data_IF_629345398347
#
_entry.id   IF_629345398347
#
_cell.length_a   1.000
_cell.length_b   1.000
_cell.length_c   1.000
_cell.angle_alpha   90.00
_cell.angle_beta   90.00
_cell.angle_gamma   90.00
#
_symmetry.space_group_name_H-M   'P 1'
#
loop_
_entity.id
_entity.type
_entity.pdbx_description
1 polymer ?
#
# COMPACT_ATOMS: atom_id res chain seq x y z
N UNK A 1 13.24 -6.46 -9.15
CA UNK A 1 13.21 -4.88 -9.17
C UNK A 1 14.82 -3.91 -9.39
N UNK A 2 14.82 -3.44 -10.10
CA UNK A 2 16.14 -2.52 -10.32
C UNK A 2 16.19 -1.38 -9.59
N UNK A 3 16.89 -0.41 -8.45
CA UNK A 3 17.08 0.40 -7.89
C UNK A 3 16.85 1.90 -8.63
N UNK A 4 16.54 1.92 -10.04
CA UNK A 4 15.73 2.89 -10.72
C UNK A 4 14.24 2.58 -9.97
N UNK A 5 13.73 1.57 -10.72
CA UNK A 5 12.80 1.69 -10.04
C UNK A 5 11.74 1.55 -9.09
N UNK A 6 13.15 1.15 -7.75
CA UNK A 6 12.86 1.54 -6.83
C UNK A 6 13.01 2.98 -6.00
N UNK A 7 13.64 3.66 -6.84
CA UNK A 7 13.72 4.82 -6.91
C UNK A 7 12.42 5.78 -7.26
N UNK A 8 11.86 4.97 -8.52
CA UNK A 8 10.38 5.23 -8.67
C UNK A 8 9.32 5.00 -7.89
N UNK A 9 9.21 3.36 -7.12
CA UNK A 9 8.48 3.57 -5.74
C UNK A 9 7.92 4.66 -4.88
N UNK A 10 9.26 5.24 -4.72
CA UNK A 10 9.24 5.86 -3.57
C UNK A 10 8.57 7.53 -4.02
N UNK A 11 9.00 7.65 -5.24
CA UNK A 11 8.10 9.20 -5.62
C UNK A 11 6.35 8.61 -5.89
N UNK A 12 5.76 7.42 -6.04
CA UNK A 12 4.84 6.58 -6.37
C UNK A 12 4.13 6.68 -5.56
N UNK A 13 4.72 5.98 -3.81
CA UNK A 13 4.33 6.44 -2.66
C UNK A 13 3.91 7.46 -1.61
N UNK A 14 5.29 8.49 -1.53
CA UNK A 14 4.57 9.51 -1.55
C UNK A 14 3.84 10.47 -2.06
N UNK A 15 3.94 11.21 -3.70
CA UNK A 15 3.29 11.41 -4.28
C UNK A 15 2.35 11.11 -5.13
N UNK A 16 2.11 10.16 -5.43
CA UNK A 16 1.43 9.39 -6.37
C UNK A 16 1.37 9.19 -8.04
N UNK A 17 0.46 8.78 -9.18
CA UNK A 17 1.07 9.23 -10.37
C UNK A 17 0.77 10.08 -11.14
N UNK A 18 0.05 11.23 -10.62
CA UNK A 18 -1.17 12.37 -10.93
C UNK A 18 -0.06 13.36 -11.27
N UNK A 19 -0.27 13.88 -12.43
CA UNK A 19 0.26 14.96 -12.74
C UNK A 19 0.73 16.02 -12.02
N UNK A 20 2.08 16.45 -11.39
CA UNK A 20 2.96 16.99 -11.04
C UNK A 20 3.37 16.28 -9.77
N UNK A 21 3.46 15.01 -9.75
CA UNK A 21 4.19 14.25 -8.71
C UNK A 21 5.76 14.34 -8.96
N UNK A 22 5.98 14.46 -9.79
CA UNK A 22 7.81 14.71 -9.89
C UNK A 22 7.68 15.74 -9.73
N UNK A 23 7.69 17.05 -10.19
CA UNK A 23 8.01 18.10 -9.22
C UNK A 23 7.65 18.35 -8.01
N UNK A 24 6.93 17.53 -7.42
CA UNK A 24 6.76 17.33 -5.86
C UNK A 24 8.03 16.59 -4.69
N UNK A 25 8.13 15.53 -6.26
CA UNK A 25 9.81 14.83 -5.64
C UNK A 25 10.99 15.63 -5.84
N UNK A 26 10.89 16.41 -6.83
CA UNK A 26 12.19 17.39 -7.07
C UNK A 26 12.21 18.32 -5.99
N UNK A 27 11.13 19.03 -5.91
CA UNK A 27 10.84 20.16 -4.68
C UNK A 27 11.54 19.51 -3.08
N UNK A 28 11.34 18.39 -2.80
CA UNK A 28 11.44 17.41 -1.58
C UNK A 28 12.97 16.90 -1.72
N UNK A 29 13.78 16.70 -2.54
CA UNK A 29 15.07 16.50 -2.67
C UNK A 29 15.69 17.44 -3.02
N UNK A 30 15.56 18.41 -3.34
CA UNK A 30 15.69 20.00 -4.00
C UNK A 30 17.17 19.51 -4.81
N UNK A 31 16.43 19.01 -6.07
CA UNK A 31 17.15 18.69 -7.42
C UNK A 31 16.84 19.10 -8.64
N UNK A 32 17.27 19.27 -9.95
CA UNK A 32 16.82 19.65 -11.01
C UNK A 32 16.03 18.45 -11.61
N UNK A 33 15.05 18.95 -12.35
CA UNK A 33 14.10 17.58 -13.01
C UNK A 33 14.85 16.83 -13.33
N UNK A 34 15.69 17.36 -14.83
CA UNK A 34 16.17 16.16 -15.78
C UNK A 34 17.10 15.08 -14.78
N UNK A 35 17.96 15.28 -13.18
CA UNK A 35 18.95 14.49 -12.56
C UNK A 35 17.64 13.67 -11.98
N UNK A 36 16.67 13.89 -11.51
CA UNK A 36 15.74 13.28 -10.82
C UNK A 36 15.23 12.45 -11.85
N UNK A 37 15.35 12.47 -13.23
CA UNK A 37 14.28 11.77 -13.93
C UNK A 37 15.47 10.53 -14.40
N UNK A 38 16.58 11.20 -14.74
CA UNK A 38 17.57 10.20 -15.25
C UNK A 38 17.84 9.16 -13.54
N UNK A 39 18.08 9.40 -12.54
CA UNK A 39 17.79 8.54 -11.54
C UNK A 39 16.38 7.15 -11.69
N UNK A 40 15.59 7.62 -12.08
CA UNK A 40 14.61 6.45 -12.56
C UNK A 40 14.67 5.79 -13.81
N UNK A 41 15.46 6.27 -14.59
CA UNK A 41 15.72 5.85 -15.85
C UNK A 41 16.57 4.33 -15.79
N UNK A 42 15.84 3.25 -16.34
CA UNK A 42 16.52 1.79 -16.31
C UNK A 42 18.14 2.01 -17.60
N UNK A 43 18.74 1.13 -16.19
CA UNK A 43 20.51 1.09 -16.72
C UNK A 43 21.11 2.46 -16.60
N UNK A 44 20.59 3.59 -16.05
CA UNK A 44 21.61 4.63 -15.56
C UNK A 44 22.27 4.36 -14.19
N UNK A 45 23.39 4.85 -14.35
CA UNK A 45 24.16 4.47 -13.13
C UNK A 45 23.61 5.44 -11.84
N UNK A 46 23.33 5.22 -10.06
CA UNK A 46 22.92 5.32 -9.70
C UNK A 46 23.91 5.06 -8.26
N UNK A 47 24.72 6.22 -7.99
CA UNK A 47 25.75 6.30 -6.74
C UNK A 47 25.50 6.19 -5.50
N UNK A 48 25.89 6.21 -4.68
CA UNK A 48 26.01 5.96 -2.97
C UNK A 48 25.44 7.23 -2.75
N UNK A 49 26.24 8.92 -3.24
CA UNK A 49 25.34 9.86 -3.03
C UNK A 49 23.82 10.39 -3.50
N UNK A 50 23.67 9.62 -4.22
CA UNK A 50 21.79 9.97 -4.62
C UNK A 50 20.92 8.53 -3.55
N UNK A 51 21.69 7.73 -3.41
CA UNK A 51 20.94 6.69 -2.09
C UNK A 51 20.44 7.27 -0.73
N UNK A 52 22.14 7.70 -0.63
CA UNK A 52 22.12 8.76 0.84
C UNK A 52 21.26 9.90 0.70
N UNK A 53 20.96 10.99 -0.69
CA UNK A 53 20.28 11.71 -0.54
C UNK A 53 18.70 11.84 -0.08
N UNK A 54 18.05 10.67 -0.76
CA UNK A 54 17.38 9.77 -0.39
C UNK A 54 16.53 9.65 0.89
N UNK A 55 17.48 8.66 1.54
CA UNK A 55 17.45 8.08 2.92
C UNK A 55 17.48 9.37 3.80
N UNK A 56 17.77 10.19 3.86
CA UNK A 56 17.70 11.55 4.11
C UNK A 56 16.54 12.54 4.15
N UNK A 57 16.21 12.57 2.82
CA UNK A 57 14.55 12.28 2.63
C UNK A 57 13.17 12.00 2.89
N UNK A 58 13.73 10.68 3.10
CA UNK A 58 12.25 9.79 3.48
C UNK A 58 13.53 8.84 4.65
N UNK A 59 13.41 9.39 5.61
CA UNK A 59 13.69 8.32 6.80
C UNK A 59 13.42 7.35 7.07
N UNK A 60 12.01 7.13 6.74
CA UNK A 60 10.93 5.94 6.82
C UNK A 60 11.41 4.78 5.52
N UNK A 61 12.18 5.25 4.69
CA UNK A 61 12.50 4.14 3.91
C UNK A 61 13.71 3.14 4.31
N UNK A 62 13.46 1.93 3.94
CA UNK A 62 14.47 0.97 4.45
C UNK A 62 15.30 1.25 3.45
N UNK A 63 17.31 1.40 3.78
CA UNK A 63 18.04 1.34 3.09
C UNK A 63 18.43 -0.10 2.57
N UNK A 64 18.04 -1.09 3.28
CA UNK A 64 18.13 -2.27 2.68
C UNK A 64 17.71 -2.58 1.26
N UNK A 65 15.53 -2.13 1.42
CA UNK A 65 15.29 -2.52 0.28
C UNK A 65 15.50 -1.23 -0.64
N UNK A 66 16.24 -0.64 -0.40
CA UNK A 66 16.39 0.62 -1.81
C UNK A 66 17.76 -0.04 -2.46
N UNK A 67 19.00 -1.11 -1.56
CA UNK A 67 20.04 -0.96 -1.86
C UNK A 67 19.95 -2.54 -2.58
N UNK A 68 19.08 -3.13 -2.10
CA UNK A 68 18.76 -4.63 -2.62
C UNK A 68 18.13 -5.12 -3.39
N UNK A 69 16.73 -4.68 -3.20
CA UNK A 69 15.27 -4.68 -3.26
C UNK A 69 14.51 -6.00 -2.21
N UNK A 70 15.31 -6.57 -1.39
CA UNK A 70 14.93 -7.43 -0.06
C UNK A 70 14.06 -6.51 1.11
N UNK A 71 12.80 -7.54 1.17
CA UNK A 71 12.73 -6.72 2.50
C UNK A 71 11.35 -5.54 2.10
N UNK A 72 10.98 -4.79 3.18
CA UNK A 72 9.75 -4.01 3.02
C UNK A 72 10.80 -2.17 2.48
N UNK A 73 9.50 -1.54 2.22
CA UNK A 73 9.85 -0.30 1.71
C UNK A 73 10.31 0.75 2.32
N UNK A 74 9.35 0.49 3.64
CA UNK A 74 9.45 1.32 5.10
C UNK A 74 9.41 0.51 6.17
N UNK A 75 10.72 1.33 6.89
CA UNK A 75 11.01 0.97 8.47
C UNK A 75 9.77 1.13 8.92
N UNK A 76 9.55 0.04 9.63
CA UNK A 76 7.85 -0.32 10.17
C UNK A 76 7.17 -0.59 9.68
N UNK A 77 7.14 -1.20 8.03
CA UNK A 77 6.21 -1.94 7.30
C UNK A 77 6.52 -3.46 8.07
N UNK A 78 7.75 -3.61 8.85
CA UNK A 78 6.83 -4.51 10.27
C UNK A 78 6.13 -3.57 10.69
N UNK A 79 5.03 -4.21 10.14
CA UNK A 79 4.14 -4.08 10.77
C UNK A 79 4.19 -5.64 11.77
N UNK A 80 4.10 -5.46 12.46
CA UNK A 80 3.99 -6.97 13.21
C UNK A 80 3.35 -7.82 12.40
N UNK A 81 3.68 -8.44 11.30
CA UNK A 81 3.74 -10.32 11.76
C UNK A 81 3.51 -10.29 13.00
N UNK A 82 2.45 -9.93 13.99
CA UNK A 82 2.59 -9.61 15.40
C UNK A 82 3.20 -11.00 15.86
N UNK A 83 4.09 -10.94 16.44
CA UNK A 83 5.25 -12.14 16.35
C UNK A 83 4.59 -12.98 16.68
N UNK A 84 4.49 -14.46 15.78
CA UNK A 84 3.86 -15.60 16.26
C UNK A 84 4.95 -15.83 16.91
N UNK A 85 4.39 -15.72 18.89
CA UNK A 85 5.46 -15.95 19.48
C UNK A 85 6.06 -17.41 19.37
N UNK A 86 7.42 -17.28 18.94
CA UNK A 86 8.55 -18.51 18.45
C UNK A 86 7.93 -19.12 20.05
N UNK A 87 7.48 -20.45 19.52
CA UNK A 87 6.87 -21.21 20.77
C UNK A 87 8.39 -21.44 21.76
N UNK A 88 7.96 -21.08 22.91
CA UNK A 88 8.18 -22.11 24.24
C UNK A 88 7.12 -21.59 24.85
N UNK A 89 6.20 -22.89 25.09
CA UNK A 89 5.03 -23.32 25.84
C UNK A 89 3.88 -22.04 25.95
N UNK A 90 2.87 -22.03 25.12
CA UNK A 90 1.56 -22.03 25.43
C UNK A 90 0.66 -22.15 24.41
N UNK A 91 -0.23 -23.21 24.07
CA UNK A 91 -0.84 -23.19 23.05
C UNK A 91 -2.09 -22.92 22.75
N UNK A 92 -2.72 -21.97 24.10
CA UNK A 92 -4.07 -21.84 24.53
C UNK A 92 -4.35 -20.42 24.70
N UNK A 93 -3.58 -19.31 23.97
CA UNK A 93 -3.92 -18.08 24.05
C UNK A 93 -4.36 -17.75 22.69
N UNK A 94 -2.93 -17.86 21.66
CA UNK A 94 -3.13 -17.72 20.58
C UNK A 94 -4.21 -17.88 19.34
N UNK A 95 -4.43 -19.80 19.90
CA UNK A 95 -5.98 -19.84 19.11
C UNK A 95 -7.52 -19.39 19.26
N UNK A 96 -7.16 -18.61 20.24
CA UNK A 96 -8.25 -17.40 20.85
C UNK A 96 -8.34 -16.43 19.86
N UNK A 97 -7.47 -15.55 19.88
CA UNK A 97 -6.94 -14.08 18.90
C UNK A 97 -7.45 -14.58 17.23
N UNK A 98 -7.01 -15.51 16.97
CA UNK A 98 -7.10 -16.09 15.59
C UNK A 98 -8.57 -16.18 15.41
N UNK A 99 -8.92 -16.83 16.08
CA UNK A 99 -10.78 -17.63 15.82
C UNK A 99 -11.63 -15.96 16.41
N UNK A 100 -11.21 -14.97 17.45
CA UNK A 100 -11.89 -13.79 17.38
C UNK A 100 -12.22 -12.51 15.80
N UNK A 101 -10.34 -13.02 15.03
CA UNK A 101 -10.24 -12.02 14.20
C UNK A 101 -11.47 -13.02 12.94
N UNK A 102 -11.51 -14.52 13.25
CA UNK A 102 -12.31 -15.23 12.16
C UNK A 102 -13.28 -14.48 12.46
N UNK A 103 -14.00 -15.24 13.15
CA UNK A 103 -15.74 -14.11 13.76
C UNK A 103 -15.98 -12.98 13.22
N UNK A 104 -15.23 -11.91 13.22
CA UNK A 104 -15.53 -10.13 13.19
C UNK A 104 -14.98 -10.27 11.45
N UNK A 105 -13.94 -11.33 11.09
CA UNK A 105 -14.24 -11.28 9.37
C UNK A 105 -15.71 -12.09 9.08
N UNK A 106 -16.13 -12.72 9.66
CA UNK A 106 -17.57 -13.86 9.11
C UNK A 106 -18.61 -12.54 9.15
N UNK A 107 -18.65 -12.10 10.67
CA UNK A 107 -19.92 -11.35 10.71
C UNK A 107 -20.01 -9.42 9.86
N UNK A 108 -18.77 -9.43 9.51
CA UNK A 108 -18.61 -8.46 8.12
C UNK A 108 -19.07 -8.75 7.13
N UNK A 109 -19.03 -9.85 6.74
CA UNK A 109 -18.91 -10.40 5.49
C UNK A 109 -20.43 -11.12 5.33
N UNK A 110 -21.31 -11.34 6.16
CA UNK A 110 -22.63 -11.31 6.65
C UNK A 110 -23.27 -10.22 6.23
N UNK A 111 -23.12 -9.13 6.95
CA UNK A 111 -23.52 -8.06 7.07
C UNK A 111 -23.64 -6.95 5.52
N UNK A 112 -22.38 -7.48 4.68
CA UNK A 112 -22.42 -6.84 2.98
C UNK A 112 -23.28 -7.94 2.51
N UNK A 113 -23.67 -8.95 2.79
CA UNK A 113 -24.44 -9.82 2.07
C UNK A 113 -25.83 -9.19 2.47
N UNK A 114 -26.17 -9.38 3.68
CA UNK A 114 -27.54 -8.49 3.40
C UNK A 114 -27.79 -7.33 3.07
N UNK A 115 -26.79 -6.53 3.47
CA UNK A 115 -26.99 -4.99 2.92
C UNK A 115 -26.73 -5.26 0.82
N UNK A 116 -26.23 -5.86 0.37
CA UNK A 116 -26.60 -6.55 -1.04
C UNK A 116 -27.62 -6.95 -1.27
N UNK A 117 -28.45 -7.84 -0.59
CA UNK A 117 -29.34 -8.40 -0.61
C UNK A 117 -30.78 -7.53 -0.93
N UNK A 118 -30.82 -6.11 0.39
CA UNK A 118 -31.60 -4.84 0.24
C UNK A 118 -31.32 -4.28 -0.71
N UNK A 119 -30.13 -3.90 -1.38
CA UNK A 119 -29.63 -3.23 -2.26
C UNK A 119 -30.95 -3.92 -3.37
N UNK A 120 -30.72 -5.00 -4.07
CA UNK A 120 -31.21 -5.94 -5.02
C UNK A 120 -32.82 -6.03 -4.82
N UNK A 121 -33.16 -6.02 -4.09
CA UNK A 121 -34.36 -5.74 -3.60
C UNK A 121 -35.20 -4.42 -4.27
N UNK A 122 -34.60 -2.96 -3.36
CA UNK A 122 -34.60 -1.86 -3.97
C UNK A 122 -34.78 -1.21 -5.61
N UNK A 123 -33.71 -1.92 -6.16
CA UNK A 123 -33.77 -2.16 -7.29
C UNK A 123 -35.10 -2.75 -8.11
N UNK A 124 -35.50 -3.77 -7.94
CA UNK A 124 -36.42 -4.81 -8.20
C UNK A 124 -37.31 -4.13 -8.01
N UNK A 125 -38.21 -3.42 -6.87
CA UNK A 125 -38.92 -2.23 -6.64
C UNK A 125 -39.31 -1.21 -7.67
N UNK A 126 -38.05 -0.50 -7.49
CA UNK A 126 -37.46 0.83 -8.80
C UNK A 126 -38.06 0.48 -10.11
N UNK A 127 -37.86 -0.85 -10.58
CA UNK A 127 -37.91 -0.70 -12.21
C UNK A 127 -39.82 -1.80 -12.22
N UNK A 128 -40.10 -2.51 -11.16
CA UNK A 128 -41.30 -2.38 -11.52
C UNK A 128 -42.32 -1.08 -11.59
N UNK A 129 -42.11 0.09 -10.54
CA UNK A 129 -42.73 1.17 -10.48
C UNK A 129 -42.47 1.85 -11.96
N UNK A 130 -41.14 1.93 -12.01
CA UNK A 130 -40.96 2.60 -13.12
C UNK A 130 -41.92 1.93 -14.97
N UNK A 131 -42.33 0.80 -14.47
CA UNK A 131 -42.63 0.31 -15.57
C UNK A 131 -44.29 0.54 -15.57
N UNK A 132 -44.93 0.63 -14.78
CA UNK A 132 -46.33 1.18 -14.21
C UNK A 132 -46.36 2.72 -14.54
N UNK A 133 -45.77 3.29 -14.41
CA UNK A 133 -45.90 4.72 -15.08
C UNK A 133 -45.90 5.03 -16.29
N UNK A 134 -45.18 4.58 -17.06
CA UNK A 134 -45.16 3.93 -18.39
C UNK A 134 -45.55 3.53 -19.70
N UNK A 135 -47.08 2.72 -18.53
CA UNK A 135 -47.94 2.06 -19.68
C UNK A 135 -49.61 3.28 -19.28
#
# INVERSE_FOLDING_TARGET
>A
MTLNKRIEEIKIYYFGRKRGSHKKFIEKLDVASNTASNWMTDGYNVGKTVTDRLLEAFPDVSAGWLLTGEGNMLKGDNTPVESVPQTDDTSSNTEAWYRSKIDQLIENNTQLADANAKLAQVIASTNNTRRLIKN
#
